data_IF_678606070054
#
_entry.id   IF_678606070054
#
_cell.length_a   1.000
_cell.length_b   1.000
_cell.length_c   1.000
_cell.angle_alpha   90.00
_cell.angle_beta   90.00
_cell.angle_gamma   90.00
#
_symmetry.space_group_name_H-M   'P 1'
#
loop_
_entity.id
_entity.type
_entity.pdbx_description
1 polymer ?
#
# COMPACT_ATOMS: atom_id res chain seq x y z
N UNK A 1 -27.91 -25.48 36.84
CA UNK A 1 -28.11 -24.72 35.57
C UNK A 1 -26.94 -24.20 35.10
N UNK A 2 -27.53 -23.71 33.59
CA UNK A 2 -26.53 -23.91 32.84
C UNK A 2 -25.08 -23.10 33.00
N UNK A 3 -23.75 -23.56 32.27
CA UNK A 3 -22.79 -22.53 31.89
C UNK A 3 -22.81 -21.08 31.21
N UNK A 4 -22.03 -20.86 31.12
CA UNK A 4 -21.28 -19.94 29.78
C UNK A 4 -20.01 -19.51 30.00
N UNK A 5 -18.85 -19.94 29.61
CA UNK A 5 -17.81 -19.34 29.40
C UNK A 5 -17.35 -18.72 28.24
N UNK A 6 -17.18 -17.35 28.48
CA UNK A 6 -16.95 -16.73 26.86
C UNK A 6 -15.46 -16.80 26.28
N UNK A 7 -15.29 -17.62 25.26
CA UNK A 7 -13.70 -18.52 24.42
C UNK A 7 -13.83 -16.88 23.45
N UNK A 8 -13.28 -16.35 24.03
CA UNK A 8 -12.42 -15.07 23.03
C UNK A 8 -10.91 -15.64 22.60
N UNK A 9 -11.56 -16.04 21.85
CA UNK A 9 -9.98 -16.20 20.65
C UNK A 9 -9.51 -14.78 20.46
N UNK A 10 -8.64 -14.91 21.26
CA UNK A 10 -7.37 -13.87 21.09
C UNK A 10 -6.36 -14.27 19.63
N UNK A 11 -6.90 -13.56 18.57
CA UNK A 11 -5.63 -13.49 17.92
C UNK A 11 -4.38 -12.46 18.11
N UNK A 12 -3.75 -12.79 18.88
CA UNK A 12 -2.48 -12.13 19.10
C UNK A 12 -1.45 -13.46 19.42
N UNK A 13 -0.70 -13.80 18.01
CA UNK A 13 0.26 -14.62 18.23
C UNK A 13 1.56 -13.84 18.03
N UNK A 14 1.98 -13.53 19.74
CA UNK A 14 2.99 -13.21 20.19
C UNK A 14 3.67 -14.36 20.33
N UNK A 15 4.74 -14.91 19.46
CA UNK A 15 5.67 -16.03 19.28
C UNK A 15 6.71 -16.03 20.02
N UNK A 16 6.60 -16.99 20.97
CA UNK A 16 7.91 -17.43 21.51
C UNK A 16 8.52 -18.24 20.97
N UNK A 17 9.90 -18.38 20.05
CA UNK A 17 11.11 -19.36 20.57
C UNK A 17 11.38 -20.08 18.82
N UNK A 18 12.61 -19.74 18.00
CA UNK A 18 13.44 -20.55 17.23
C UNK A 18 13.54 -20.60 16.67
N UNK A 19 14.42 -20.04 15.41
CA UNK A 19 15.69 -20.10 14.98
C UNK A 19 15.68 -20.88 13.84
N UNK A 20 14.01 -21.08 13.25
CA UNK A 20 13.85 -22.24 11.73
C UNK A 20 13.35 -21.16 11.42
N UNK A 21 12.10 -20.69 10.45
CA UNK A 21 11.40 -20.39 9.86
C UNK A 21 11.76 -19.07 9.27
N UNK A 22 12.99 -18.85 8.78
CA UNK A 22 13.74 -17.55 8.14
C UNK A 22 12.85 -17.46 6.96
N UNK A 23 11.92 -18.15 6.02
CA UNK A 23 11.29 -18.03 5.20
C UNK A 23 9.87 -17.32 5.52
N UNK A 24 9.28 -17.80 6.54
CA UNK A 24 8.40 -16.69 6.86
C UNK A 24 8.01 -15.98 7.42
N UNK A 25 9.40 -15.16 7.91
CA UNK A 25 9.63 -14.22 8.67
C UNK A 25 9.67 -13.04 7.54
N UNK A 26 9.99 -13.00 6.32
CA UNK A 26 10.49 -11.50 5.57
C UNK A 26 9.09 -11.60 4.85
N UNK A 27 7.97 -12.00 4.53
CA UNK A 27 6.61 -11.50 4.22
C UNK A 27 5.75 -11.64 5.67
N UNK A 28 5.97 -11.96 6.53
CA UNK A 28 5.19 -11.52 8.00
C UNK A 28 6.17 -9.81 8.20
N UNK A 29 7.05 -9.71 8.26
CA UNK A 29 7.56 -8.30 8.09
C UNK A 29 6.92 -7.32 7.77
N UNK A 30 6.76 -7.75 5.68
CA UNK A 30 6.01 -7.30 5.07
C UNK A 30 4.58 -6.65 5.91
N UNK A 31 3.91 -7.64 5.94
CA UNK A 31 2.35 -7.56 6.59
C UNK A 31 2.21 -6.60 7.83
N UNK A 32 3.12 -6.48 8.34
CA UNK A 32 3.38 -5.53 9.94
C UNK A 32 3.77 -4.17 8.89
N UNK A 33 5.25 -4.12 8.24
CA UNK A 33 4.95 -2.54 7.23
C UNK A 33 4.32 -1.80 6.89
N UNK A 34 3.42 -2.60 6.18
CA UNK A 34 2.01 -2.19 5.25
C UNK A 34 1.38 -1.73 6.06
N UNK A 35 0.73 -3.02 7.74
CA UNK A 35 0.03 -2.39 8.69
C UNK A 35 0.23 -0.82 9.09
N UNK A 36 1.33 -0.79 9.07
CA UNK A 36 2.09 0.66 10.05
C UNK A 36 1.91 1.68 9.06
N UNK A 37 2.34 1.83 7.67
CA UNK A 37 1.60 2.54 6.95
C UNK A 37 0.39 2.85 6.66
N UNK A 38 -0.33 1.89 6.95
CA UNK A 38 -2.30 2.07 6.91
C UNK A 38 -2.72 2.74 8.11
N UNK A 39 -1.97 2.75 9.48
CA UNK A 39 -1.96 3.82 10.60
C UNK A 39 -1.85 4.83 10.48
N UNK A 40 -0.13 4.84 9.58
CA UNK A 40 0.30 6.25 9.51
C UNK A 40 -0.96 7.00 8.35
N UNK A 41 -1.21 6.83 7.12
CA UNK A 41 -2.36 7.08 6.45
C UNK A 41 -3.42 7.86 7.35
N UNK A 42 -4.34 6.62 8.05
CA UNK A 42 -5.27 7.26 9.09
C UNK A 42 -4.89 8.59 9.77
N UNK A 43 -4.10 7.71 10.57
CA UNK A 43 -3.63 9.58 11.39
C UNK A 43 -3.02 10.94 10.47
N UNK A 44 -2.31 10.58 9.19
CA UNK A 44 -2.55 11.55 8.49
C UNK A 44 -4.02 12.25 7.55
N UNK A 45 -4.76 11.62 7.58
CA UNK A 45 -6.06 12.06 7.20
C UNK A 45 -6.69 12.73 8.56
N UNK A 46 -6.79 12.02 9.23
CA UNK A 46 -7.56 12.46 11.00
C UNK A 46 -6.76 13.73 11.19
N UNK A 47 -5.22 14.24 11.31
CA UNK A 47 -4.80 15.36 11.57
C UNK A 47 -4.99 16.11 10.50
N UNK A 48 -5.06 15.86 9.27
CA UNK A 48 -5.09 16.92 7.85
C UNK A 48 -6.56 17.20 8.60
N UNK A 49 -8.05 16.63 8.12
CA UNK A 49 -8.68 16.90 8.66
C UNK A 49 -9.03 17.58 9.75
N UNK A 50 -8.37 17.91 10.98
CA UNK A 50 -8.75 19.01 12.11
C UNK A 50 -8.39 20.17 11.73
N UNK A 51 -6.71 20.02 10.38
CA UNK A 51 -6.21 21.33 10.18
C UNK A 51 -7.53 22.48 9.19
N UNK A 52 -7.76 20.97 8.60
CA UNK A 52 -8.62 21.74 7.50
C UNK A 52 -10.18 22.68 8.11
N UNK A 53 -11.11 21.75 9.25
CA UNK A 53 -12.04 22.24 9.99
C UNK A 53 -11.32 23.70 11.17
N UNK A 54 -10.00 23.54 11.37
CA UNK A 54 -9.78 24.33 12.23
C UNK A 54 -9.58 25.54 10.77
N UNK A 55 -8.89 25.75 9.84
CA UNK A 55 -8.81 26.49 8.49
C UNK A 55 -10.50 27.31 8.70
N UNK A 56 -11.20 26.82 8.20
CA UNK A 56 -12.31 26.66 7.47
C UNK A 56 -13.18 27.28 9.03
N UNK A 57 -12.37 27.04 10.38
CA UNK A 57 -13.87 28.08 11.23
C UNK A 57 -12.58 29.36 11.52
N UNK A 58 -11.43 29.26 11.31
CA UNK A 58 -10.95 30.34 11.28
C UNK A 58 -11.27 31.61 10.13
N UNK A 59 -11.15 31.28 9.43
CA UNK A 59 -11.48 31.72 8.23
C UNK A 59 -13.12 32.38 8.08
N UNK A 60 -14.21 31.87 8.77
CA UNK A 60 -15.30 32.49 8.70
C UNK A 60 -15.43 33.27 9.81
N UNK A 61 -14.46 33.60 10.77
CA UNK A 61 -14.42 34.20 11.92
C UNK A 61 -13.52 35.62 11.83
N UNK A 62 -12.95 36.03 10.28
CA UNK A 62 -12.03 36.78 9.89
C UNK A 62 -12.91 38.09 9.21
N UNK A 63 -14.36 37.15 8.38
CA UNK A 63 -14.73 38.43 7.59
C UNK A 63 -15.78 37.47 6.40
N UNK A 64 -16.43 37.98 5.70
CA UNK A 64 -17.06 37.32 4.38
C UNK A 64 -16.13 36.88 3.20
N UNK A 65 -15.31 37.13 2.90
CA UNK A 65 -14.13 37.24 1.83
C UNK A 65 -13.36 36.04 2.76
N UNK A 66 -12.56 36.02 3.11
CA UNK A 66 -11.64 34.90 3.79
C UNK A 66 -12.49 33.76 4.55
N UNK A 67 -13.95 33.79 4.85
CA UNK A 67 -15.15 33.41 5.31
C UNK A 67 -15.33 32.20 3.87
N UNK A 68 -15.52 33.00 2.86
CA UNK A 68 -15.34 32.14 1.86
C UNK A 68 -14.76 31.31 1.50
N UNK A 69 -13.37 32.29 0.64
CA UNK A 69 -12.58 31.73 -0.15
C UNK A 69 -11.84 30.46 0.95
N UNK A 70 -11.81 30.51 2.29
CA UNK A 70 -10.95 29.44 2.97
C UNK A 70 -11.96 28.41 3.54
N UNK A 71 -13.66 28.92 3.20
CA UNK A 71 -14.33 27.37 3.74
C UNK A 71 -14.56 26.71 2.11
N UNK A 72 -14.32 27.34 0.69
CA UNK A 72 -13.82 26.78 -0.49
C UNK A 72 -12.55 25.97 -0.44
N UNK A 73 -11.88 26.64 -0.32
CA UNK A 73 -10.48 25.56 0.26
C UNK A 73 -10.28 24.76 1.11
N UNK A 74 -11.28 24.94 2.08
CA UNK A 74 -11.26 23.71 3.15
C UNK A 74 -11.78 22.20 2.41
N UNK A 75 -12.81 22.50 1.79
CA UNK A 75 -13.60 21.79 0.78
C UNK A 75 -12.90 21.16 -0.10
N UNK A 76 -11.85 21.75 -1.10
CA UNK A 76 -11.53 20.92 -1.88
C UNK A 76 -10.38 19.62 -0.87
N UNK A 77 -9.80 20.81 0.31
CA UNK A 77 -8.64 19.74 1.14
C UNK A 77 -9.25 18.36 1.59
N UNK A 78 -11.15 18.58 2.16
CA UNK A 78 -11.40 17.35 2.27
C UNK A 78 -11.16 16.18 0.98
N UNK A 79 -11.80 17.25 0.22
CA UNK A 79 -11.74 15.20 -1.01
C UNK A 79 -10.04 15.02 -0.72
N UNK A 80 -9.07 15.84 -0.44
CA UNK A 80 -7.79 14.73 -0.21
C UNK A 80 -7.82 14.23 0.99
N UNK A 81 -8.17 14.49 1.83
CA UNK A 81 -8.77 13.60 2.87
C UNK A 81 -9.14 12.62 2.23
N UNK A 82 -10.55 12.36 1.95
CA UNK A 82 -11.14 11.04 1.27
C UNK A 82 -10.33 10.48 0.30
N UNK A 83 -9.33 10.89 -0.28
CA UNK A 83 -8.49 9.83 -1.45
C UNK A 83 -7.27 9.23 -0.29
N UNK A 84 -6.40 9.82 0.09
CA UNK A 84 -5.56 9.18 1.35
C UNK A 84 -6.59 8.12 2.02
N UNK A 85 -7.96 8.31 2.88
CA UNK A 85 -8.72 7.24 3.12
C UNK A 85 -9.12 6.31 2.08
N UNK A 86 -9.31 6.52 0.93
CA UNK A 86 -9.17 5.32 0.03
C UNK A 86 -7.82 4.59 0.08
N UNK A 87 -6.80 4.85 -0.39
CA UNK A 87 -5.48 4.46 -0.10
C UNK A 87 -5.61 3.68 1.46
N UNK A 88 -5.46 3.94 2.09
CA UNK A 88 -5.72 3.13 3.52
C UNK A 88 -6.57 1.87 3.16
N UNK A 89 -7.63 1.77 2.65
CA UNK A 89 -8.60 1.33 2.52
C UNK A 89 -7.90 -0.23 1.46
N UNK A 90 -6.95 0.50 0.48
CA UNK A 90 -6.58 -0.19 -0.46
C UNK A 90 -5.17 -0.78 0.26
N UNK A 91 -4.57 -0.20 1.09
CA UNK A 91 -3.43 -1.18 2.00
C UNK A 91 -4.07 -2.04 2.63
N UNK A 92 -5.37 -1.68 3.63
CA UNK A 92 -5.65 -3.06 4.15
C UNK A 92 -6.24 -4.34 3.14
N UNK A 93 -6.63 -3.91 1.80
CA UNK A 93 -6.36 -5.17 1.00
C UNK A 93 -5.57 -5.68 0.32
N UNK A 94 -4.27 -4.98 0.35
CA UNK A 94 -3.17 -5.66 -0.34
C UNK A 94 -2.47 -6.56 0.66
N UNK A 95 -2.85 -5.98 1.95
CA UNK A 95 -2.57 -6.91 3.49
C UNK A 95 -3.19 -8.10 3.09
N UNK A 96 -4.62 -8.54 2.53
CA UNK A 96 -5.27 -9.54 2.87
C UNK A 96 -4.61 -10.51 1.33
N UNK A 97 -4.02 -10.20 0.79
CA UNK A 97 -3.57 -10.90 -0.47
C UNK A 97 -1.96 -11.05 0.29
N UNK A 98 -1.34 -10.93 1.14
CA UNK A 98 -0.23 -10.47 1.61
C UNK A 98 -0.14 -11.88 2.78
N UNK A 99 -1.24 -12.22 3.59
CA UNK A 99 -2.27 -12.84 4.65
C UNK A 99 -2.54 -13.98 3.52
N UNK A 100 -2.94 -14.43 2.44
CA UNK A 100 -3.36 -15.04 1.73
C UNK A 100 -2.17 -16.52 1.14
N UNK A 101 -1.37 -15.67 1.09
CA UNK A 101 0.40 -16.31 0.56
C UNK A 101 0.90 -16.77 1.92
N UNK A 102 0.58 -16.40 2.77
CA UNK A 102 1.19 -16.73 4.32
C UNK A 102 0.42 -17.89 4.94
N UNK A 103 -0.59 -18.23 4.66
CA UNK A 103 -1.31 -19.07 4.71
C UNK A 103 -1.42 -20.60 4.60
N UNK A 104 -0.78 -20.63 2.96
CA UNK A 104 -0.35 -21.37 2.19
C UNK A 104 1.00 -21.93 2.22
N UNK A 105 1.69 -20.73 2.76
CA UNK A 105 3.62 -21.34 3.19
C UNK A 105 3.35 -21.54 4.30
N UNK A 106 2.45 -21.17 5.70
CA UNK A 106 2.62 -21.99 6.46
C UNK A 106 1.49 -23.63 6.73
N UNK A 107 0.95 -24.01 5.41
CA UNK A 107 0.76 -24.95 4.98
C UNK A 107 1.74 -26.17 4.30
N UNK A 108 2.45 -25.88 3.76
CA UNK A 108 3.60 -26.29 2.87
C UNK A 108 4.71 -26.40 3.84
N UNK A 109 4.89 -25.67 5.01
CA UNK A 109 5.67 -25.70 6.24
C UNK A 109 5.40 -27.26 6.88
N UNK A 110 4.13 -27.34 7.15
CA UNK A 110 3.35 -28.35 7.86
C UNK A 110 3.54 -29.42 6.77
N UNK A 111 3.41 -29.79 5.70
CA UNK A 111 3.56 -30.94 4.85
C UNK A 111 5.11 -31.21 5.29
N UNK A 112 6.22 -30.27 5.13
CA UNK A 112 7.31 -30.74 4.99
C UNK A 112 8.21 -31.14 6.66
N UNK A 113 7.21 -30.61 8.22
CA UNK A 113 7.26 -31.45 9.29
C UNK A 113 6.64 -32.65 9.17
N UNK A 114 5.14 -32.74 8.38
CA UNK A 114 4.58 -34.06 8.39
C UNK A 114 6.06 -35.24 7.61
N UNK A 115 6.64 -34.91 6.75
CA UNK A 115 7.45 -35.44 5.87
C UNK A 115 8.62 -35.86 6.29
N UNK A 116 9.38 -35.01 7.34
CA UNK A 116 10.74 -35.51 8.14
C UNK A 116 10.14 -36.23 9.36
N UNK A 117 9.00 -35.85 10.10
CA UNK A 117 8.29 -37.28 11.06
C UNK A 117 8.43 -38.17 10.37
N UNK A 118 7.82 -38.40 9.30
CA UNK A 118 7.57 -39.94 8.66
C UNK A 118 8.75 -40.49 8.38
N UNK A 119 9.98 -39.67 7.88
CA UNK A 119 11.53 -40.17 7.44
C UNK A 119 11.81 -40.14 8.42
N UNK A 120 11.58 -39.74 10.01
CA UNK A 120 12.47 -40.35 11.41
C UNK A 120 11.94 -41.30 11.76
N UNK A 121 10.46 -41.43 11.99
CA UNK A 121 9.73 -42.94 11.95
C UNK A 121 9.79 -44.22 11.09
N UNK A 122 10.20 -43.71 9.88
CA UNK A 122 10.69 -44.57 8.80
C UNK A 122 12.27 -45.14 9.39
N UNK A 123 13.06 -44.42 9.90
CA UNK A 123 14.54 -44.79 10.11
C UNK A 123 14.59 -45.85 11.36
N UNK A 124 13.50 -45.00 12.44
CA UNK A 124 13.61 -45.81 13.53
C UNK A 124 12.89 -47.54 13.20
N UNK A 125 12.20 -47.31 12.37
CA UNK A 125 11.60 -48.32 12.02
C UNK A 125 12.84 -49.83 11.58
N UNK A 126 13.42 -49.16 10.79
CA UNK A 126 14.57 -49.90 9.97
C UNK A 126 15.45 -50.38 10.77
N UNK A 127 16.07 -48.70 11.81
CA UNK A 127 16.66 -49.52 13.04
C UNK A 127 15.98 -50.70 13.60
N UNK A 128 14.94 -50.65 14.17
CA UNK A 128 14.92 -51.92 14.82
C UNK A 128 14.71 -53.41 13.95
N UNK A 129 14.45 -53.02 13.26
CA UNK A 129 14.33 -54.55 12.17
C UNK A 129 15.89 -55.44 11.64
N UNK A 130 16.98 -54.27 11.81
CA UNK A 130 17.98 -54.25 11.72
C UNK A 130 19.02 -55.02 12.88
N UNK A 131 18.17 -55.37 13.71
CA UNK A 131 18.08 -55.71 15.23
C UNK A 131 17.57 -56.83 15.20
N UNK A 132 16.64 -57.40 14.46
CA UNK A 132 15.92 -58.26 14.62
C UNK A 132 16.44 -59.99 14.31
N UNK A 133 16.65 -60.85 14.68
CA UNK A 133 16.97 -62.38 14.41
C UNK A 133 16.12 -62.15 12.70
N UNK A 134 16.89 -62.99 12.21
CA UNK A 134 15.09 -63.83 11.42
C UNK A 134 14.26 -64.90 11.65
N UNK A 135 14.68 -65.62 12.85
CA UNK A 135 13.29 -66.16 13.11
C UNK A 135 11.72 -65.62 14.04
N UNK A 136 12.29 -63.88 14.68
CA UNK A 136 11.23 -63.31 15.21
C UNK A 136 10.06 -63.39 14.56
N UNK A 137 9.50 -64.08 15.80
CA UNK A 137 7.79 -63.43 15.05
C UNK A 137 7.39 -62.32 14.65
N UNK A 138 7.63 -61.02 14.76
CA UNK A 138 7.38 -59.90 14.53
C UNK A 138 7.86 -59.14 13.31
N UNK A 139 8.94 -60.00 12.53
CA UNK A 139 9.89 -59.44 11.33
C UNK A 139 8.50 -58.41 9.91
N UNK A 140 7.82 -59.75 10.19
CA UNK A 140 7.15 -60.02 8.88
C UNK A 140 6.42 -58.50 8.91
N UNK A 141 5.26 -58.08 10.42
CA UNK A 141 4.55 -56.62 11.03
C UNK A 141 5.70 -55.63 11.18
N UNK A 142 7.07 -55.93 11.35
CA UNK A 142 8.28 -54.84 11.23
C UNK A 142 8.62 -54.58 9.74
N UNK A 143 8.38 -55.49 8.56
CA UNK A 143 8.68 -55.10 7.45
C UNK A 143 7.58 -54.28 6.40
N UNK A 144 6.27 -54.87 7.08
CA UNK A 144 4.69 -54.65 6.65
C UNK A 144 4.70 -52.96 6.83
N UNK A 145 5.22 -52.15 8.04
CA UNK A 145 5.54 -51.30 8.64
C UNK A 145 6.60 -50.17 7.72
N UNK A 146 7.40 -50.92 7.79
CA UNK A 146 8.06 -49.54 7.07
C UNK A 146 8.16 -49.79 5.79
N UNK A 147 7.35 -50.70 4.81
CA UNK A 147 7.04 -50.08 3.23
C UNK A 147 5.86 -49.62 3.27
N UNK A 148 5.12 -49.36 4.55
CA UNK A 148 3.45 -48.20 4.51
C UNK A 148 4.06 -47.21 5.00
N UNK A 149 4.49 -47.03 5.65
CA UNK A 149 5.78 -45.58 6.27
C UNK A 149 6.95 -44.97 4.97
N UNK A 150 6.79 -46.18 3.80
CA UNK A 150 7.92 -46.06 2.73
C UNK A 150 7.24 -44.78 1.85
N UNK A 151 5.33 -45.83 1.80
CA UNK A 151 4.29 -45.33 0.55
C UNK A 151 3.97 -43.74 0.97
N UNK A 152 4.03 -43.98 2.51
CA UNK A 152 3.36 -42.66 2.72
C UNK A 152 4.08 -41.64 2.85
N UNK A 153 5.36 -41.37 2.75
CA UNK A 153 6.80 -41.06 2.49
C UNK A 153 6.50 -40.09 1.10
N UNK A 154 6.71 -41.38 -0.10
CA UNK A 154 6.36 -40.88 -1.48
C UNK A 154 5.32 -40.10 -1.42
N UNK A 155 4.13 -40.81 -1.25
CA UNK A 155 2.62 -40.12 -0.97
C UNK A 155 2.95 -38.40 -0.72
N UNK A 156 3.49 -37.74 0.52
CA UNK A 156 3.86 -36.52 0.90
C UNK A 156 5.08 -36.18 0.32
N UNK A 157 5.57 -36.76 0.16
CA UNK A 157 6.74 -36.08 -1.59
C UNK A 157 6.34 -35.61 -2.53
N UNK A 158 5.06 -36.18 -3.08
CA UNK A 158 4.15 -35.86 -4.14
C UNK A 158 3.07 -34.55 -3.58
N UNK A 159 2.81 -34.26 -2.78
CA UNK A 159 1.97 -33.61 -2.03
C UNK A 159 2.79 -32.27 -2.08
N UNK A 160 3.71 -32.37 -1.43
CA UNK A 160 4.79 -31.39 -1.39
C UNK A 160 5.39 -30.44 -2.26
N UNK A 161 5.93 -31.59 -3.65
CA UNK A 161 6.10 -31.35 -5.02
C UNK A 161 4.85 -30.66 -5.78
N UNK A 162 3.78 -31.18 -5.38
CA UNK A 162 2.93 -30.65 -5.98
C UNK A 162 1.97 -28.75 -5.14
N UNK A 163 2.33 -28.62 -4.07
CA UNK A 163 2.09 -27.64 -3.32
C UNK A 163 2.76 -26.66 -3.69
N UNK A 164 4.29 -26.80 -3.34
CA UNK A 164 5.59 -25.73 -4.05
C UNK A 164 5.68 -25.25 -5.53
N UNK A 165 5.04 -25.75 -6.37
CA UNK A 165 4.78 -25.67 -7.77
C UNK A 165 3.43 -24.33 -7.95
N UNK A 166 2.57 -24.78 -7.15
CA UNK A 166 1.25 -23.89 -7.20
C UNK A 166 1.47 -22.97 -6.46
N UNK A 167 2.24 -22.92 -4.79
CA UNK A 167 2.35 -21.71 -4.13
C UNK A 167 3.07 -20.60 -4.86
N UNK A 168 4.27 -21.18 -5.99
CA UNK A 168 4.93 -20.21 -7.03
C UNK A 168 4.30 -19.33 -7.39
N UNK A 169 3.53 -20.08 -8.58
CA UNK A 169 2.63 -19.46 -8.74
C UNK A 169 1.35 -17.99 -8.55
N UNK A 170 1.13 -18.85 -7.54
CA UNK A 170 -0.27 -18.27 -6.50
C UNK A 170 0.23 -17.05 -6.17
N UNK A 171 1.85 -17.00 -5.76
CA UNK A 171 2.63 -16.06 -4.93
C UNK A 171 2.78 -14.84 -6.58
N UNK A 172 3.39 -15.08 -7.49
CA UNK A 172 2.83 -14.34 -8.75
C UNK A 172 2.07 -13.41 -8.72
N UNK A 173 0.80 -14.42 -8.37
CA UNK A 173 -0.86 -13.82 -9.40
C UNK A 173 -0.67 -12.70 -7.99
N UNK A 174 -0.81 -13.16 -7.04
CA UNK A 174 -1.50 -12.31 -5.92
C UNK A 174 -0.55 -11.01 -5.49
N UNK A 175 1.00 -11.33 -6.03
CA UNK A 175 1.84 -10.13 -6.06
C UNK A 175 1.55 -9.18 -7.37
N UNK A 176 1.18 -9.82 -8.77
CA UNK A 176 0.85 -8.57 -9.49
C UNK A 176 -0.57 -7.82 -8.92
N UNK A 177 -1.66 -8.94 -8.72
CA UNK A 177 -2.77 -8.21 -8.01
C UNK A 177 -2.59 -7.24 -6.79
N UNK A 178 -1.82 -7.04 -5.82
CA UNK A 178 -1.71 -6.11 -4.95
C UNK A 178 -0.91 -4.72 -5.27
N UNK A 179 0.11 -4.92 -6.42
CA UNK A 179 0.81 -4.02 -6.62
C UNK A 179 0.10 -3.68 -7.30
N UNK A 180 -0.52 -4.18 -8.37
CA UNK A 180 -1.70 -3.35 -8.73
C UNK A 180 -2.30 -2.36 -7.93
N UNK A 181 -3.03 -2.48 -7.20
CA UNK A 181 -3.98 -1.77 -6.00
C UNK A 181 -2.80 -1.09 -5.42
N UNK A 182 -1.79 -1.17 -5.15
CA UNK A 182 -0.78 0.16 -4.53
C UNK A 182 -0.46 0.87 -5.28
N UNK A 183 0.07 0.65 -6.73
CA UNK A 183 0.36 1.42 -7.81
C UNK A 183 -1.11 2.50 -8.34
N UNK A 184 -2.14 1.63 -8.34
CA UNK A 184 -3.73 2.50 -8.97
C UNK A 184 -3.91 3.13 -7.54
N UNK A 185 -3.77 2.85 -6.36
CA UNK A 185 -4.13 3.81 -5.08
C UNK A 185 -2.98 4.86 -5.69
N UNK A 186 -2.27 5.40 -5.34
CA UNK A 186 -1.09 6.31 -5.84
C UNK A 186 -1.37 6.95 -6.86
N UNK A 187 -1.61 6.56 -8.07
CA UNK A 187 -2.31 7.10 -9.31
C UNK A 187 -3.52 8.24 -8.67
N UNK A 188 -4.39 7.71 -8.16
CA UNK A 188 -5.66 8.33 -7.67
C UNK A 188 -5.10 9.39 -7.31
N UNK A 189 -4.36 9.19 -5.62
CA UNK A 189 -4.32 10.02 -4.76
C UNK A 189 -3.42 11.20 -5.73
N UNK A 190 -2.00 10.92 -6.59
CA UNK A 190 -1.59 11.80 -7.55
C UNK A 190 -2.45 12.71 -8.63
N UNK A 191 -3.36 12.35 -9.08
CA UNK A 191 -4.27 13.07 -9.90
C UNK A 191 -5.23 14.08 -9.49
N UNK A 192 -5.78 13.11 -8.40
CA UNK A 192 -6.85 14.59 -7.24
C UNK A 192 -5.56 15.50 -6.33
N UNK A 193 -4.41 15.05 -6.11
CA UNK A 193 -3.47 16.11 -5.16
C UNK A 193 -3.13 17.35 -6.57
N UNK A 194 -2.97 16.95 -7.57
CA UNK A 194 -2.35 18.23 -8.54
C UNK A 194 -3.89 18.84 -9.12
N UNK A 195 -5.14 18.26 -9.09
CA UNK A 195 -6.56 19.29 -9.34
C UNK A 195 -6.50 19.98 -8.22
N UNK A 196 -6.38 19.22 -6.75
CA UNK A 196 -6.83 20.53 -5.87
C UNK A 196 -5.53 21.03 -5.72
N UNK A 197 -4.61 20.96 -5.79
CA UNK A 197 -3.29 22.11 -5.56
C UNK A 197 -3.86 22.70 -6.80
N UNK A 198 -4.39 22.62 -7.86
CA UNK A 198 -4.69 23.63 -9.48
C UNK A 198 -5.90 24.52 -8.81
N UNK A 199 -7.03 23.82 -8.77
CA UNK A 199 -8.20 24.97 -8.00
C UNK A 199 -8.22 25.73 -6.59
N UNK A 200 -6.92 25.01 -6.00
CA UNK A 200 -6.80 25.46 -5.02
C UNK A 200 -6.46 27.43 -5.32
N UNK A 201 -4.98 27.22 -5.93
CA UNK A 201 -4.69 28.27 -6.32
C UNK A 201 -5.59 28.94 -7.32
N UNK A 202 -6.07 28.74 -8.30
CA UNK A 202 -7.53 29.61 -8.34
C UNK A 202 -8.46 30.69 -7.22
N UNK A 203 -8.83 29.36 -6.20
CA UNK A 203 -9.20 30.32 -5.34
C UNK A 203 -9.21 31.48 -4.69
N UNK A 204 -7.37 30.81 -4.24
CA UNK A 204 -6.60 32.02 -3.39
C UNK A 204 -6.34 33.04 -4.26
N UNK A 205 -6.05 33.03 -5.64
CA UNK A 205 -5.94 34.35 -6.57
C UNK A 205 -7.39 34.94 -6.58
N UNK A 206 -8.58 34.54 -6.12
CA UNK A 206 -9.95 35.80 -5.95
C UNK A 206 -9.69 36.48 -4.51
N UNK A 207 -8.73 36.15 -3.63
CA UNK A 207 -8.66 36.96 -2.45
C UNK A 207 -8.10 38.43 -2.57
N UNK A 208 -9.30 39.17 -2.36
CA UNK A 208 -8.93 40.65 -2.32
C UNK A 208 -7.95 41.23 -1.19
N UNK A 209 -6.94 41.76 -1.96
CA UNK A 209 -5.69 42.29 -1.09
C UNK A 209 -5.96 43.68 -1.13
N UNK A 210 -7.21 44.22 -1.35
CA UNK A 210 -6.91 45.84 -1.02
C UNK A 210 -6.92 46.01 0.13
N UNK A 211 -6.51 47.25 0.42
CA UNK A 211 -5.49 47.79 1.85
C UNK A 211 -7.02 48.42 2.61
N UNK A 212 -7.46 48.17 3.50
CA UNK A 212 -8.60 48.81 4.20
C UNK A 212 -7.72 50.08 5.01
N UNK A 213 -8.62 51.61 4.72
CA UNK A 213 -7.89 52.32 5.65
C UNK A 213 -8.20 52.62 6.95
N UNK A 214 -7.17 52.52 7.75
CA UNK A 214 -7.45 52.72 9.25
C UNK A 214 -8.92 53.24 10.00
N UNK A 215 -10.01 52.81 10.11
CA UNK A 215 -11.75 53.24 10.71
C UNK A 215 -12.45 53.44 9.91
N UNK A 216 -11.82 53.05 8.43
CA UNK A 216 -13.41 52.77 7.35
C UNK A 216 -13.22 50.78 7.49
N UNK A 217 -14.80 51.13 7.17
CA UNK A 217 -15.19 49.38 6.98
C UNK A 217 -14.36 48.90 5.73
N UNK A 218 -14.40 47.68 5.44
CA UNK A 218 -13.60 46.76 4.24
C UNK A 218 -14.58 47.07 3.07
N UNK A 219 -14.04 46.66 1.81
CA UNK A 219 -14.74 46.42 0.69
C UNK A 219 -15.91 45.48 0.78
N UNK A 220 -16.84 45.95 0.30
CA UNK A 220 -17.72 44.23 0.14
C UNK A 220 -17.44 43.26 -0.57
N UNK A 221 -17.48 41.96 -0.19
CA UNK A 221 -17.15 41.20 -1.07
C UNK A 221 -18.57 41.13 -1.98
N UNK A 222 -17.61 40.44 -3.38
CA UNK A 222 -18.78 39.95 -4.27
C UNK A 222 -18.31 38.61 -5.16
N UNK A 223 -17.67 37.95 -4.16
CA UNK A 223 -16.56 37.14 -4.96
C UNK A 223 -17.54 36.06 -4.98
N UNK A 224 -18.69 35.52 -3.86
CA UNK A 224 -19.21 34.46 -4.16
C UNK A 224 -19.58 33.81 -5.01
N UNK A 225 -19.85 34.37 -6.81
CA UNK A 225 -20.14 33.19 -7.47
C UNK A 225 -18.90 33.01 -8.09
N UNK A 226 -17.75 33.50 -8.22
CA UNK A 226 -16.43 33.16 -8.72
C UNK A 226 -16.15 31.70 -7.97
N UNK A 227 -15.81 32.05 -6.32
CA UNK A 227 -15.63 30.82 -5.92
C UNK A 227 -16.49 29.60 -5.97
N UNK A 228 -17.62 30.27 -5.70
CA UNK A 228 -18.73 28.53 -5.96
C UNK A 228 -18.49 27.72 -7.66
N UNK A 229 -18.19 29.14 -8.60
CA UNK A 229 -17.70 28.33 -10.14
C UNK A 229 -16.34 27.55 -9.52
N UNK A 230 -15.35 27.65 -9.35
CA UNK A 230 -14.10 27.20 -9.20
C UNK A 230 -14.62 25.89 -8.16
N UNK A 231 -15.04 25.91 -6.84
CA UNK A 231 -15.42 25.11 -6.11
C UNK A 231 -16.44 23.72 -7.03
N UNK A 232 -17.04 23.97 -7.72
CA UNK A 232 -17.75 23.25 -8.44
C UNK A 232 -17.23 22.59 -9.91
N UNK A 233 -16.12 23.53 -10.33
CA UNK A 233 -15.15 22.78 -11.24
C UNK A 233 -14.78 21.86 -10.83
N UNK A 234 -14.07 22.13 -9.95
CA UNK A 234 -13.05 21.18 -8.90
C UNK A 234 -13.60 20.00 -8.48
N UNK A 235 -15.04 20.14 -8.28
CA UNK A 235 -15.82 18.87 -7.47
C UNK A 235 -16.00 17.73 -9.09
N UNK A 236 -16.31 18.28 -10.16
CA UNK A 236 -16.80 18.06 -11.58
C UNK A 236 -15.18 16.57 -12.11
N UNK A 237 -14.05 18.10 -11.73
CA UNK A 237 -12.96 17.46 -11.98
C UNK A 237 -12.61 16.44 -11.45
N UNK A 238 -12.39 16.49 -10.03
CA UNK A 238 -12.36 15.31 -9.22
C UNK A 238 -12.90 14.03 -9.33
N UNK A 239 -14.30 14.16 -9.17
CA UNK A 239 -15.36 13.24 -9.80
C UNK A 239 -14.88 12.43 -10.98
N UNK A 240 -14.39 12.72 -11.82
CA UNK A 240 -13.42 12.14 -13.14
C UNK A 240 -12.36 11.49 -12.78
N UNK A 241 -11.84 11.50 -11.99
CA UNK A 241 -10.55 10.89 -11.60
C UNK A 241 -11.54 8.91 -11.33
N UNK A 242 -10.64 8.44 -12.25
CA UNK A 242 -10.78 7.51 -12.49
C UNK A 242 -9.57 6.12 -12.07
N UNK A 243 -10.06 5.63 -10.26
CA UNK A 243 -9.01 4.17 -9.98
C UNK A 243 -9.13 2.94 -11.32
N UNK A 244 -7.57 2.69 -11.29
CA UNK A 244 -6.88 2.00 -11.91
C UNK A 244 -5.63 1.32 -12.06
N UNK A 245 -5.92 -0.19 -11.60
CA UNK A 245 -5.27 -1.04 -10.94
C UNK A 245 -4.13 -1.32 -12.12
N UNK A 246 -4.68 -1.26 -13.26
CA UNK A 246 -3.30 -1.98 -14.24
C UNK A 246 -3.42 -0.77 -15.19
N UNK A 247 -2.41 -0.85 -16.03
CA UNK A 247 -2.12 0.85 -16.90
C UNK A 247 -2.96 0.49 -18.48
N UNK A 248 -4.01 1.69 -18.08
CA UNK A 248 -4.65 2.26 -19.12
C UNK A 248 -3.34 2.30 -20.62
N UNK A 249 -3.93 1.81 -21.74
CA UNK A 249 -3.08 2.68 -22.68
C UNK A 249 -2.54 4.25 -23.40
N UNK A 250 -3.06 4.96 -22.08
CA UNK A 250 -2.73 6.47 -22.08
C UNK A 250 -2.54 6.87 -20.75
N UNK A 251 -1.09 7.86 -20.66
CA UNK A 251 -0.22 8.37 -19.91
C UNK A 251 -1.84 9.32 -19.10
N UNK A 252 -1.85 9.75 -18.12
CA UNK A 252 -3.19 10.76 -17.65
C UNK A 252 -2.50 11.76 -17.92
N UNK A 253 -3.66 12.65 -18.51
CA UNK A 253 -3.62 13.81 -19.15
C UNK A 253 -3.53 14.92 -17.90
N UNK A 254 -1.90 15.69 -17.29
CA UNK A 254 -2.29 16.18 -16.67
C UNK A 254 -2.79 18.01 -16.95
N UNK A 255 -3.56 18.44 -16.05
CA UNK A 255 -4.26 19.77 -16.07
C UNK A 255 -3.14 20.59 -17.16
N UNK A 256 -3.12 20.81 -18.61
CA UNK A 256 -2.75 21.94 -19.40
C UNK A 256 -3.32 23.13 -19.03
N UNK A 257 -2.65 24.13 -18.43
CA UNK A 257 -2.47 25.60 -18.43
C UNK A 257 -3.17 26.10 -19.57
N UNK A 258 -4.52 25.97 -20.54
CA UNK A 258 -4.72 26.93 -21.56
C UNK A 258 -4.61 28.27 -21.13
N UNK A 259 -3.38 29.00 -20.44
CA UNK A 259 -3.52 30.45 -20.37
C UNK A 259 -2.68 30.89 -21.57
N UNK A 260 -3.21 30.88 -22.28
CA UNK A 260 -2.65 30.91 -23.76
C UNK A 260 -2.81 32.51 -24.09
N UNK A 261 -1.72 33.31 -23.45
CA UNK A 261 -1.34 34.49 -23.83
C UNK A 261 0.10 34.87 -23.43
N UNK A 262 1.30 34.50 -24.14
CA UNK A 262 2.17 34.56 -24.06
C UNK A 262 3.05 33.33 -24.99
N UNK A 263 3.44 33.78 -26.28
CA UNK A 263 4.36 33.09 -27.06
C UNK A 263 5.64 32.94 -26.85
N UNK A 264 6.33 31.56 -26.90
CA UNK A 264 7.22 30.59 -25.52
C UNK A 264 7.65 29.81 -26.04
N UNK A 265 8.66 28.93 -26.40
CA UNK A 265 8.75 27.57 -27.67
C UNK A 265 8.91 26.20 -26.60
N UNK A 266 7.54 25.19 -27.03
CA UNK A 266 7.89 24.18 -27.35
C UNK A 266 7.91 23.35 -28.41
N UNK A 267 9.40 23.57 -28.70
CA UNK A 267 10.17 22.50 -29.60
C UNK A 267 11.43 21.94 -29.13
N UNK A 268 11.89 21.46 -28.06
CA UNK A 268 12.83 21.03 -27.55
C UNK A 268 12.85 19.77 -26.60
N UNK A 269 11.95 18.52 -27.26
CA UNK A 269 12.45 17.09 -27.58
C UNK A 269 12.51 16.45 -28.74
N UNK A 270 12.79 17.02 -29.78
CA UNK A 270 13.17 15.79 -30.78
C UNK A 270 14.76 15.45 -30.97
N UNK A 271 15.42 13.97 -30.40
CA UNK A 271 16.36 13.41 -31.20
C UNK A 271 17.76 14.24 -31.44
N UNK A 272 19.04 14.30 -30.78
CA UNK A 272 19.98 13.76 -31.71
C UNK A 272 21.22 13.94 -31.07
N UNK A 273 22.38 13.04 -30.74
CA UNK A 273 23.48 13.07 -29.96
C UNK A 273 24.73 13.24 -30.35
N UNK A 274 25.85 13.84 -30.09
CA UNK A 274 26.51 14.49 -28.84
C UNK A 274 27.53 15.52 -29.86
N UNK A 275 27.70 16.54 -30.08
CA UNK A 275 29.09 17.69 -29.82
C UNK A 275 29.18 18.81 -29.07
N UNK A 276 30.59 18.25 -28.10
CA UNK A 276 31.21 18.76 -27.56
C UNK A 276 31.21 20.98 -27.74
N UNK A 277 30.90 21.91 -26.55
CA UNK A 277 31.59 22.41 -26.10
C UNK A 277 30.50 23.22 -25.20
N UNK A 278 31.39 24.02 -23.98
CA UNK A 278 30.47 24.28 -23.06
C UNK A 278 29.98 25.33 -22.37
N UNK A 279 28.59 25.40 -21.40
CA UNK A 279 28.55 26.55 -20.80
C UNK A 279 27.76 25.99 -19.52
N UNK A 280 27.57 25.96 -18.49
CA UNK A 280 26.30 24.97 -17.82
C UNK A 280 25.87 26.09 -16.90
N UNK A 281 25.02 26.68 -16.14
CA UNK A 281 24.07 27.24 -15.32
C UNK A 281 23.49 26.00 -14.78
N UNK A 282 24.27 25.63 -13.53
CA UNK A 282 23.27 25.38 -12.06
C UNK A 282 21.80 24.43 -12.40
N UNK A 283 21.81 23.18 -12.21
CA UNK A 283 21.60 22.05 -11.58
C UNK A 283 19.85 22.15 -10.77
N UNK A 284 18.75 21.86 -11.45
CA UNK A 284 18.10 21.61 -11.13
C UNK A 284 17.57 20.27 -9.85
N UNK A 285 17.56 20.37 -9.31
CA UNK A 285 17.03 19.09 -8.41
C UNK A 285 17.39 17.76 -8.61
N UNK A 286 18.70 17.34 -7.68
CA UNK A 286 18.76 15.70 -7.92
C UNK A 286 18.94 15.50 -6.95
N UNK A 287 18.36 13.65 -6.30
CA UNK A 287 17.87 13.78 -5.19
C UNK A 287 19.16 12.97 -4.59
N UNK A 288 19.65 12.97 -3.76
CA UNK A 288 20.82 12.61 -2.62
C UNK A 288 20.93 11.19 -2.76
N UNK A 289 22.13 10.53 -3.08
CA UNK A 289 22.11 8.85 -2.95
C UNK A 289 21.94 8.80 -1.26
N UNK A 290 21.20 7.91 -0.93
CA UNK A 290 20.69 7.44 0.47
C UNK A 290 22.24 6.58 0.74
N UNK A 291 22.79 6.98 2.15
CA UNK A 291 23.35 6.52 2.52
C UNK A 291 23.25 4.87 2.30
N UNK A 292 24.64 4.18 2.57
CA UNK A 292 24.49 2.54 3.00
C UNK A 292 24.05 2.15 4.47
N UNK A 293 22.95 1.46 4.27
CA UNK A 293 22.70 0.76 5.52
C UNK A 293 23.79 0.24 6.51
N UNK A 294 24.42 0.62 7.74
CA UNK A 294 25.10 0.29 8.92
C UNK A 294 24.32 -0.99 9.40
N UNK A 295 25.15 -1.45 9.57
CA UNK A 295 25.32 -3.12 10.36
C UNK A 295 25.40 -3.02 11.98
N UNK A 296 24.59 -3.25 12.83
CA UNK A 296 25.03 -3.25 13.96
C UNK A 296 25.74 -4.49 14.33
N UNK A 297 27.18 -3.80 14.91
CA UNK A 297 28.08 -5.11 15.62
C UNK A 297 27.51 -5.30 17.13
#
# INVERSE_FOLDING_TARGET
>A
MFKSAATKIAHNSTLPGLAGNNELRTLQDLIIAEKAVMHSLDRLTNDFAKAVDALRSWGIGEGEDLGDILSSSASLLLHFCNTISHLSSHTQTIRTHMKSIRTREEALLALQRRHRSLQSKCESADKKLSKMSPENKNLQAQMSLINQLREEIREVEGEIMAEEAALGDYKRAQAKEWMGIQFGGLGEVGEVSVLIAYYGKLLIESMPLERTDPGLPRAMYTGHEQTRSIANEADEAIRRVEYTPFPSNSLPSLPISNHSNAAGPADRYSTQTPESSGNAPSTIYAPSPLPPPTHPS
#
